data_IF_212282207849
#
_entry.id   IF_212282207849
#
_cell.length_a   1.000
_cell.length_b   1.000
_cell.length_c   1.000
_cell.angle_alpha   90.00
_cell.angle_beta   90.00
_cell.angle_gamma   90.00
#
_symmetry.space_group_name_H-M   'P 1'
#
loop_
_entity.id
_entity.type
_entity.pdbx_description
1 polymer ?
#
# COMPACT_ATOMS: atom_id res chain seq x y z
N UNK A 1 5.35 5.00 6.44
CA UNK A 1 5.67 3.54 6.52
C UNK A 1 4.76 2.71 6.84
N UNK A 2 4.23 3.07 8.21
CA UNK A 2 3.37 2.46 8.92
C UNK A 2 2.33 2.78 8.70
N UNK A 3 1.63 3.90 7.95
CA UNK A 3 0.38 4.41 7.24
C UNK A 3 0.10 2.73 6.34
N UNK A 4 0.99 2.97 5.36
CA UNK A 4 1.24 1.48 4.41
C UNK A 4 1.14 0.34 4.81
N UNK A 5 1.58 -0.18 5.49
CA UNK A 5 1.99 -1.76 6.31
C UNK A 5 0.92 -1.96 7.00
N UNK A 6 0.06 -0.70 7.36
CA UNK A 6 -1.53 -1.20 7.77
C UNK A 6 -2.92 -1.70 6.92
N UNK A 7 -1.86 -1.30 6.06
CA UNK A 7 -2.77 -1.65 4.98
C UNK A 7 -2.86 -3.48 4.50
N UNK A 8 -1.36 -3.47 4.72
CA UNK A 8 -0.62 -4.81 4.24
C UNK A 8 -1.26 -6.05 5.38
N UNK A 9 -1.51 -5.56 6.71
CA UNK A 9 -1.54 -6.38 7.60
C UNK A 9 -3.23 -6.28 7.30
N UNK A 10 -4.13 -5.33 7.14
CA UNK A 10 -5.33 -5.58 7.14
C UNK A 10 -5.75 -6.48 5.80
N UNK A 11 -4.97 -6.47 4.87
CA UNK A 11 -4.79 -7.28 3.23
C UNK A 11 -4.59 -9.00 3.77
N UNK A 12 -3.49 -8.90 4.50
CA UNK A 12 -2.78 -10.54 5.15
C UNK A 12 -4.07 -11.32 5.78
N UNK A 13 -5.07 -10.55 6.59
CA UNK A 13 -6.24 -10.52 7.76
C UNK A 13 -7.37 -10.83 6.67
N UNK A 14 -7.50 -10.40 5.80
CA UNK A 14 -8.75 -10.32 4.39
C UNK A 14 -9.67 -9.28 4.95
N UNK A 15 -9.52 -8.83 5.97
CA UNK A 15 -10.35 -7.47 6.49
C UNK A 15 -10.36 -6.80 5.41
N UNK A 16 -11.53 -6.70 4.34
CA UNK A 16 -11.69 -6.05 3.71
C UNK A 16 -12.42 -4.91 4.30
N UNK A 17 -13.65 -5.42 5.19
CA UNK A 17 -14.20 -4.23 5.35
C UNK A 17 -13.56 -3.04 6.17
N UNK A 18 -12.56 -3.40 7.07
CA UNK A 18 -11.52 -2.31 7.79
C UNK A 18 -11.03 -1.49 6.56
N UNK A 19 -10.53 -2.14 4.99
CA UNK A 19 -9.57 -1.36 4.51
C UNK A 19 -10.41 -0.66 3.67
N UNK A 20 -11.72 -0.81 3.51
CA UNK A 20 -12.61 -0.05 2.95
C UNK A 20 -12.74 0.89 3.95
N UNK A 21 -13.49 1.17 5.36
CA UNK A 21 -13.09 2.34 5.93
C UNK A 21 -12.22 3.52 6.23
N UNK A 22 -10.50 2.42 6.33
CA UNK A 22 -9.45 3.31 6.23
C UNK A 22 -9.23 4.08 5.10
N UNK A 23 -9.73 3.76 4.03
CA UNK A 23 -9.50 4.48 2.79
C UNK A 23 -10.94 5.44 2.28
N UNK A 24 -11.46 5.40 3.07
CA UNK A 24 -12.89 6.68 2.64
C UNK A 24 -12.35 8.05 2.57
N UNK A 25 -11.41 8.41 2.83
CA UNK A 25 -10.60 9.75 2.73
C UNK A 25 -9.91 9.69 1.59
N UNK A 26 -9.28 8.89 1.21
CA UNK A 26 -8.31 8.22 0.21
C UNK A 26 -9.34 8.76 -1.11
N UNK A 27 -9.36 9.66 -2.35
CA UNK A 27 -9.90 9.99 -3.95
C UNK A 27 -10.23 8.77 -4.50
N UNK A 28 -8.82 8.46 -4.49
CA UNK A 28 -8.91 7.28 -6.00
C UNK A 28 -8.53 6.12 -5.01
N UNK A 29 -8.68 5.17 -4.48
CA UNK A 29 -8.54 4.04 -4.19
C UNK A 29 -9.02 2.31 -4.55
N UNK A 30 -8.54 1.46 -4.71
CA UNK A 30 -8.94 0.27 -5.07
C UNK A 30 -9.84 -0.09 -4.64
N UNK A 31 -10.31 -1.31 -5.15
CA UNK A 31 -11.25 -2.28 -4.72
C UNK A 31 -10.64 -3.75 -4.07
N UNK A 32 -10.47 -3.51 -2.78
CA UNK A 32 -9.41 -4.70 -2.42
C UNK A 32 -9.91 -5.34 -2.88
N UNK A 33 -11.35 -5.60 -2.64
CA UNK A 33 -11.62 -7.05 -2.46
C UNK A 33 -11.55 -8.01 -4.31
N UNK A 34 -11.63 -7.18 -4.72
CA UNK A 34 -11.81 -7.26 -6.36
C UNK A 34 -10.50 -8.01 -6.38
N UNK A 35 -9.57 -7.14 -6.07
CA UNK A 35 -8.21 -6.95 -7.11
C UNK A 35 -6.96 -7.60 -5.93
N UNK A 36 -7.49 -7.85 -4.74
CA UNK A 36 -6.57 -8.72 -3.96
C UNK A 36 -6.84 -10.42 -4.42
N UNK A 37 -8.38 -10.74 -5.54
CA UNK A 37 -8.59 -11.99 -5.71
C UNK A 37 -7.35 -13.13 -6.19
N UNK A 38 -7.09 -12.22 -7.45
CA UNK A 38 -5.58 -12.34 -8.32
C UNK A 38 -4.29 -12.58 -7.72
N UNK A 39 -4.58 -12.19 -6.47
CA UNK A 39 -2.88 -12.48 -5.54
C UNK A 39 -3.14 -13.76 -4.99
N UNK A 40 -4.80 -14.01 -4.02
CA UNK A 40 -5.45 -15.22 -3.47
C UNK A 40 -5.10 -16.46 -4.48
N UNK A 41 -5.55 -16.21 -6.00
CA UNK A 41 -4.86 -17.55 -6.64
C UNK A 41 -3.76 -18.15 -6.89
N UNK A 42 -2.76 -17.15 -6.45
CA UNK A 42 -1.36 -17.50 -6.85
C UNK A 42 -0.47 -18.24 -5.50
N UNK A 43 -0.70 -17.03 -4.15
CA UNK A 43 -0.49 -17.56 -3.22
C UNK A 43 -1.57 -17.63 -2.57
N UNK A 44 -1.01 -18.14 -0.81
CA UNK A 44 -2.25 -18.36 0.29
C UNK A 44 -2.31 -17.82 0.98
N UNK A 45 -0.82 -16.80 1.66
CA UNK A 45 -0.48 -15.80 2.40
C UNK A 45 0.03 -14.51 2.38
N UNK A 46 0.16 -13.52 3.21
CA UNK A 46 0.86 -12.57 3.03
C UNK A 46 1.80 -11.97 3.91
N UNK A 47 3.29 -12.16 3.95
CA UNK A 47 3.76 -11.89 5.40
C UNK A 47 3.94 -10.74 6.20
N UNK A 48 3.51 -10.77 7.36
CA UNK A 48 3.79 -9.91 7.93
C UNK A 48 4.81 -9.37 9.15
N UNK A 49 5.91 -10.22 9.05
CA UNK A 49 6.80 -10.31 10.40
C UNK A 49 7.65 -9.35 9.67
N UNK A 50 8.99 -8.89 10.69
CA UNK A 50 10.10 -8.56 10.03
C UNK A 50 10.80 -8.04 8.74
N UNK A 51 10.91 -9.45 7.83
CA UNK A 51 11.33 -9.29 6.30
C UNK A 51 10.28 -8.10 5.87
N UNK A 52 9.00 -8.77 5.76
CA UNK A 52 7.88 -7.67 5.33
C UNK A 52 8.47 -5.97 5.61
N UNK A 53 8.19 -5.81 6.41
CA UNK A 53 8.44 -4.61 7.41
C UNK A 53 9.91 -3.88 6.54
N UNK A 54 10.44 -4.88 6.48
CA UNK A 54 12.07 -4.28 6.24
C UNK A 54 12.11 -3.24 4.95
N UNK A 55 13.40 -2.53 5.13
CA UNK A 55 13.54 -1.60 3.76
C UNK A 55 13.65 -2.14 2.55
N UNK A 56 14.43 -3.03 2.33
CA UNK A 56 13.85 -3.76 1.07
C UNK A 56 12.73 -3.70 -0.09
N UNK A 57 11.57 -4.23 0.61
CA UNK A 57 10.12 -3.97 0.22
C UNK A 57 9.50 -2.70 0.69
N UNK A 58 10.29 -1.98 0.74
CA UNK A 58 9.65 -0.55 0.94
C UNK A 58 9.93 0.75 0.30
N UNK A 59 10.03 1.33 -1.09
CA UNK A 59 10.61 2.73 -1.30
C UNK A 59 9.63 3.75 -1.16
N UNK A 60 10.07 4.29 -1.24
CA UNK A 60 9.64 5.92 -1.42
C UNK A 60 10.30 7.28 -2.33
N UNK A 61 9.50 7.49 -3.25
CA UNK A 61 10.28 8.85 -4.47
C UNK A 61 9.91 9.57 -3.84
N UNK A 62 10.89 10.83 -3.50
CA UNK A 62 10.48 12.05 -3.19
C UNK A 62 10.54 13.23 -4.81
N UNK A 63 10.98 12.55 -5.41
CA UNK A 63 11.32 13.39 -6.71
C UNK A 63 11.54 12.57 -7.93
N UNK A 64 11.91 12.85 -9.14
CA UNK A 64 11.82 12.49 -10.50
C UNK A 64 10.58 12.81 -10.96
N UNK A 65 10.98 12.51 -12.81
CA UNK A 65 9.67 12.36 -13.59
C UNK A 65 8.52 11.57 -13.18
N UNK A 66 8.11 10.85 -12.47
CA UNK A 66 7.15 9.69 -11.70
C UNK A 66 6.50 10.99 -10.67
N UNK A 67 7.35 11.55 -10.27
CA UNK A 67 6.25 11.92 -8.69
C UNK A 67 6.27 13.92 -9.59
N UNK A 68 4.81 13.79 -9.05
CA UNK A 68 4.48 14.85 -9.25
C UNK A 68 4.53 16.14 -7.96
N UNK A 69 4.70 17.73 -8.33
CA UNK A 69 5.25 18.10 -7.07
C UNK A 69 4.15 18.36 -5.76
N UNK A 70 4.53 18.58 -4.33
CA UNK A 70 3.51 18.23 -3.38
C UNK A 70 3.17 16.91 -3.41
N UNK A 71 4.03 15.66 -3.75
CA UNK A 71 3.06 14.44 -2.96
C UNK A 71 4.72 13.61 -3.43
N UNK A 72 4.74 12.52 -2.78
CA UNK A 72 5.40 11.53 -2.85
C UNK A 72 4.95 10.50 -2.94
N UNK A 73 5.52 9.55 -3.77
CA UNK A 73 5.25 8.11 -4.46
C UNK A 73 5.84 7.12 -3.59
N UNK A 74 4.84 6.22 -3.06
CA UNK A 74 5.56 5.26 -2.07
C UNK A 74 4.89 3.73 -2.84
N UNK A 75 5.67 2.86 -2.81
CA UNK A 75 5.56 1.19 -2.88
C UNK A 75 5.94 0.24 -2.18
N UNK A 76 4.77 -0.15 -1.60
CA UNK A 76 5.31 -1.36 -0.51
C UNK A 76 5.06 -2.90 -1.14
N UNK A 77 6.42 -3.41 -1.77
CA UNK A 77 5.85 -4.68 -1.87
C UNK A 77 5.39 -5.76 -0.93
N UNK A 78 4.54 -6.55 -1.21
CA UNK A 78 3.85 -7.80 -0.51
C UNK A 78 5.15 -8.69 -0.39
N UNK A 79 4.84 -9.83 1.03
CA UNK A 79 6.32 -10.44 1.06
C UNK A 79 5.57 -11.73 0.80
N UNK A 80 5.22 -12.27 -0.61
CA UNK A 80 4.53 -13.54 -0.67
C UNK A 80 5.21 -14.80 -0.58
N UNK A 81 4.66 -16.10 0.04
CA UNK A 81 5.13 -17.45 0.60
C UNK A 81 6.83 -17.65 -0.67
N UNK A 82 6.15 -17.33 -1.58
CA UNK A 82 7.52 -17.63 -2.46
C UNK A 82 8.61 -16.77 -2.55
N UNK A 83 8.28 -15.32 -2.24
CA UNK A 83 9.53 -15.04 -2.53
C UNK A 83 9.66 -14.23 -3.79
N UNK A 84 8.28 -14.15 -4.57
CA UNK A 84 8.57 -13.71 -6.12
C UNK A 84 8.51 -12.29 -6.08
N UNK A 85 7.77 -11.56 -5.29
CA UNK A 85 8.11 -10.30 -5.11
C UNK A 85 6.95 -9.57 -6.02
N UNK A 86 6.29 -10.28 -6.75
CA UNK A 86 5.54 -9.65 -7.95
C UNK A 86 4.47 -8.32 -7.53
N UNK A 87 4.14 -8.28 -6.62
CA UNK A 87 3.04 -7.94 -6.10
C UNK A 87 3.18 -6.54 -4.97
N UNK A 88 2.49 -5.61 -5.22
CA UNK A 88 3.02 -4.30 -4.45
C UNK A 88 1.28 -3.65 -4.20
N UNK A 89 1.98 -2.50 -2.96
CA UNK A 89 0.86 -1.47 -3.18
C UNK A 89 1.60 -0.45 -3.40
N UNK A 90 1.21 0.63 -4.52
CA UNK A 90 1.73 1.89 -4.49
C UNK A 90 0.74 3.04 -4.05
N UNK A 91 1.35 3.83 -3.69
CA UNK A 91 0.48 4.84 -3.46
C UNK A 91 1.10 6.67 -3.23
N UNK A 92 0.37 7.27 -3.62
CA UNK A 92 0.24 8.58 -3.74
C UNK A 92 0.16 9.75 -2.63
N UNK A 93 1.39 9.90 -1.32
CA UNK A 93 1.19 11.21 -0.24
C UNK A 93 0.66 12.17 -0.82
N UNK A 94 0.06 12.82 -0.53
CA UNK A 94 -0.38 14.13 -0.61
C UNK A 94 0.28 15.16 0.43
N UNK A 95 1.04 15.62 0.52
CA UNK A 95 2.16 16.48 1.79
C UNK A 95 1.38 17.17 2.41
N UNK A 96 0.49 18.25 1.54
CA UNK A 96 -0.22 19.63 2.62
C UNK A 96 -1.30 19.07 2.84
N UNK A 97 -2.10 17.73 2.55
CA UNK A 97 -3.29 17.18 3.01
C UNK A 97 -2.47 16.60 4.26
N UNK A 98 -1.31 15.98 4.22
CA UNK A 98 -1.08 15.12 5.41
C UNK A 98 -0.56 16.35 6.81
N UNK A 99 0.04 17.54 5.98
CA UNK A 99 0.68 18.77 7.27
C UNK A 99 -0.77 18.73 7.90
N UNK A 100 -1.85 19.13 7.42
CA UNK A 100 -2.71 19.86 7.73
C UNK A 100 -3.12 19.03 8.61
N UNK A 101 -3.70 17.42 8.07
CA UNK A 101 -4.37 16.17 9.36
C UNK A 101 -3.67 16.08 10.39
N UNK A 102 -1.78 16.29 10.36
CA UNK A 102 -1.03 15.86 11.04
C UNK A 102 -0.96 14.08 11.17
N UNK A 103 -0.96 13.53 10.01
CA UNK A 103 -1.44 12.44 9.38
C UNK A 103 -0.86 12.21 8.14
N UNK A 104 -0.44 10.94 7.93
CA UNK A 104 -0.54 10.80 6.30
C UNK A 104 -1.57 10.46 5.73
N UNK A 105 -1.58 10.96 4.46
CA UNK A 105 -2.86 11.24 3.84
C UNK A 105 -2.69 10.49 2.04
N UNK A 106 -3.44 9.94 1.43
CA UNK A 106 -3.08 9.57 0.23
C UNK A 106 -3.87 10.18 -0.79
N UNK A 107 -3.38 10.38 -1.44
CA UNK A 107 -4.37 11.28 -3.06
C UNK A 107 -4.83 10.09 -3.86
N UNK A 108 -3.75 8.69 -4.01
CA UNK A 108 -4.27 7.83 -4.11
C UNK A 108 -3.45 6.31 -3.95
N UNK A 109 -4.14 5.45 -4.04
CA UNK A 109 -3.58 4.10 -3.59
C UNK A 109 -4.18 3.15 -4.69
N UNK A 110 -3.15 2.01 -4.84
CA UNK A 110 -3.64 1.17 -6.40
C UNK A 110 -2.60 -0.13 -5.71
N UNK A 111 -3.41 -1.43 -6.69
CA UNK A 111 -2.59 -2.77 -5.72
C UNK A 111 -2.21 -3.38 -7.45
N UNK A 112 -1.07 -3.49 -7.65
CA UNK A 112 -0.81 -4.39 -8.92
C UNK A 112 0.33 -5.45 -8.38
N UNK A 113 -0.01 -6.37 -9.50
CA UNK A 113 0.60 -7.57 -9.65
C UNK A 113 1.10 -8.19 -10.77
#
# INVERSE_FOLDING_TARGET
>A
RNAMFRRVELLARDDIERLAELDTDVPEHPDWDSEIDAYWDEYDEIGTGPAARGPALFTVSESGPAVSPGTWRVRQVLDDPEGDHGWAIEGVVDLAASDEAGEVRFASLALHG
#
